data_IF_027678499783
#
_entry.id   IF_027678499783
#
_cell.length_a   1.000
_cell.length_b   1.000
_cell.length_c   1.000
_cell.angle_alpha   90.00
_cell.angle_beta   90.00
_cell.angle_gamma   90.00
#
_symmetry.space_group_name_H-M   'P 1'
#
loop_
_entity.id
_entity.type
_entity.pdbx_description
1 polymer ?
#
# COMPACT_ATOMS: atom_id res chain seq x y z
N UNK A 1 37.38 -6.56 28.48
CA UNK A 1 35.34 -6.17 28.13
C UNK A 1 35.20 -6.38 26.86
N UNK A 2 34.38 -7.46 26.79
CA UNK A 2 34.25 -7.83 25.22
C UNK A 2 33.19 -6.78 24.46
N UNK A 3 33.57 -6.10 23.49
CA UNK A 3 32.70 -5.58 22.38
C UNK A 3 31.77 -6.83 21.75
N UNK A 4 30.97 -7.12 22.32
CA UNK A 4 30.19 -7.87 21.32
C UNK A 4 29.17 -7.37 19.98
N UNK A 5 30.14 -7.73 18.89
CA UNK A 5 30.20 -6.72 17.67
C UNK A 5 29.00 -8.05 17.57
N UNK A 6 27.55 -7.98 17.44
CA UNK A 6 26.38 -8.69 17.24
C UNK A 6 26.63 -8.35 15.48
N UNK A 7 27.13 -9.24 15.00
CA UNK A 7 27.14 -10.00 13.58
C UNK A 7 25.15 -9.90 13.13
N UNK A 8 24.78 -8.37 12.95
CA UNK A 8 23.61 -8.65 12.33
C UNK A 8 24.38 -8.23 10.75
N UNK A 9 24.19 -9.62 9.94
CA UNK A 9 24.20 -9.74 8.76
C UNK A 9 22.93 -9.41 8.49
N UNK A 10 22.74 -7.62 7.68
CA UNK A 10 22.03 -7.64 6.75
C UNK A 10 21.64 -8.53 6.06
N UNK A 11 20.59 -9.24 6.79
CA UNK A 11 19.34 -9.90 5.52
C UNK A 11 18.66 -8.55 4.77
N UNK A 12 18.95 -9.15 3.15
CA UNK A 12 18.09 -7.85 2.32
C UNK A 12 16.57 -8.15 2.60
N UNK A 13 15.91 -7.79 2.44
CA UNK A 13 14.56 -7.77 2.30
C UNK A 13 13.69 -8.45 1.42
N UNK A 14 13.36 -9.36 1.36
CA UNK A 14 12.39 -10.12 0.13
C UNK A 14 11.77 -9.55 -0.74
N UNK A 15 10.73 -8.95 0.22
CA UNK A 15 9.88 -7.58 -0.24
C UNK A 15 9.57 -5.87 0.83
N UNK A 16 9.76 -5.04 0.38
CA UNK A 16 9.55 -4.09 0.74
C UNK A 16 8.18 -2.89 0.08
N UNK A 17 7.36 -2.68 1.23
CA UNK A 17 6.25 -2.27 0.95
C UNK A 17 6.13 -0.90 1.37
N UNK A 18 6.36 0.54 0.90
CA UNK A 18 6.28 1.89 1.15
C UNK A 18 5.54 2.24 0.90
N UNK A 19 4.53 2.77 1.87
CA UNK A 19 3.16 3.15 2.24
C UNK A 19 2.80 4.37 3.08
N UNK A 20 4.14 5.54 3.44
CA UNK A 20 4.10 6.51 3.80
C UNK A 20 5.14 7.05 3.57
N UNK A 21 5.50 8.77 4.24
CA UNK A 21 6.79 9.17 4.12
C UNK A 21 7.74 8.51 5.39
N UNK A 22 8.92 8.27 4.84
CA UNK A 22 9.94 7.00 6.23
C UNK A 22 8.79 5.86 6.88
N UNK A 23 7.48 5.72 6.51
CA UNK A 23 6.77 4.34 6.91
C UNK A 23 6.81 3.32 5.39
N UNK A 24 7.51 1.89 5.85
CA UNK A 24 7.78 0.90 4.60
C UNK A 24 7.12 -0.56 6.28
N UNK A 25 7.38 -1.25 5.18
CA UNK A 25 6.68 -2.81 5.93
C UNK A 25 7.91 -3.59 4.91
N UNK A 26 8.87 -4.04 5.10
CA UNK A 26 10.10 -5.28 5.15
C UNK A 26 9.28 -6.75 5.47
N UNK A 27 9.72 -7.53 4.42
CA UNK A 27 9.38 -9.19 4.69
C UNK A 27 10.74 -9.61 4.64
N UNK A 28 11.30 -10.57 5.72
CA UNK A 28 12.55 -11.02 5.68
C UNK A 28 11.41 -12.81 5.73
N UNK A 29 12.84 -13.88 5.71
CA UNK A 29 12.24 -14.74 5.62
C UNK A 29 11.12 -15.80 6.70
N UNK A 30 11.51 -15.04 8.05
CA UNK A 30 11.08 -15.21 9.58
C UNK A 30 10.80 -14.35 10.26
N UNK A 31 10.47 -12.78 9.41
CA UNK A 31 9.80 -11.73 10.22
C UNK A 31 9.10 -10.64 9.13
N UNK A 32 8.42 -9.97 9.96
CA UNK A 32 7.57 -9.19 9.18
C UNK A 32 8.50 -7.85 10.28
N UNK A 33 8.78 -7.01 9.38
CA UNK A 33 8.89 -5.24 10.20
C UNK A 33 8.24 -4.07 9.66
N UNK A 34 7.92 -3.93 10.20
CA UNK A 34 7.27 -2.48 10.01
C UNK A 34 8.13 -1.07 11.01
N UNK A 35 8.71 -0.41 10.20
CA UNK A 35 8.91 1.02 10.33
C UNK A 35 8.15 2.08 10.06
N UNK A 36 8.13 3.07 11.16
CA UNK A 36 8.05 4.34 10.75
C UNK A 36 8.37 5.64 11.60
N UNK A 37 9.44 6.13 10.79
CA UNK A 37 10.44 7.32 10.97
C UNK A 37 9.94 8.72 11.70
N UNK A 38 8.65 8.62 11.59
CA UNK A 38 7.74 9.67 12.30
C UNK A 38 7.45 8.77 13.74
N UNK A 39 7.56 7.90 14.15
CA UNK A 39 7.30 7.60 15.32
C UNK A 39 8.22 6.94 15.96
N UNK A 40 9.31 6.67 15.61
CA UNK A 40 10.77 6.06 15.74
C UNK A 40 10.19 4.85 16.58
N UNK A 41 8.94 4.46 15.93
CA UNK A 41 8.31 3.11 15.96
C UNK A 41 8.93 1.98 15.21
N UNK A 42 9.38 0.57 15.62
CA UNK A 42 9.64 -0.46 14.50
C UNK A 42 9.31 -1.51 15.79
N UNK A 43 8.27 -2.03 14.81
CA UNK A 43 7.36 -3.41 15.33
C UNK A 43 8.06 -4.22 14.04
N UNK A 44 8.83 -5.32 15.26
CA UNK A 44 9.38 -6.68 14.61
C UNK A 44 8.12 -7.71 15.24
N UNK A 45 7.89 -8.48 14.06
CA UNK A 45 6.82 -9.86 14.20
C UNK A 45 7.35 -11.15 13.63
N UNK A 46 7.32 -11.94 14.31
CA UNK A 46 7.92 -13.51 13.89
C UNK A 46 6.94 -13.91 12.99
N UNK A 47 7.43 -14.38 11.71
CA UNK A 47 6.31 -14.81 10.97
C UNK A 47 5.40 -16.11 11.51
N UNK A 48 6.15 -16.93 12.23
CA UNK A 48 5.49 -17.93 13.23
C UNK A 48 4.15 -17.94 13.74
N UNK A 49 4.68 -16.51 14.46
CA UNK A 49 3.82 -15.82 15.33
C UNK A 49 2.32 -15.38 14.96
N UNK A 50 2.04 -14.92 13.88
CA UNK A 50 0.90 -14.48 12.71
C UNK A 50 0.09 -15.62 12.41
N UNK A 51 -1.11 -15.24 13.25
CA UNK A 51 -1.97 -16.25 12.69
C UNK A 51 -3.27 -15.57 12.07
N UNK A 52 -3.62 -14.57 12.04
CA UNK A 52 -3.99 -14.09 10.61
C UNK A 52 -3.85 -12.53 10.58
N UNK A 53 -3.73 -11.99 9.50
CA UNK A 53 -3.70 -10.43 9.21
C UNK A 53 -4.81 -10.36 8.59
N UNK A 54 -4.98 -8.88 8.83
CA UNK A 54 -6.64 -8.23 8.51
C UNK A 54 -6.47 -7.41 8.20
N UNK A 55 -7.22 -6.79 7.25
CA UNK A 55 -7.01 -5.13 5.83
C UNK A 55 -8.35 -5.06 5.99
N UNK A 56 -8.26 -3.69 6.95
CA UNK A 56 -9.40 -3.02 7.17
C UNK A 56 -9.25 -1.57 6.16
N UNK A 57 -10.37 -0.78 5.91
CA UNK A 57 -10.30 0.53 5.47
C UNK A 57 -10.06 1.45 6.87
N UNK A 58 -8.95 2.64 6.91
CA UNK A 58 -8.83 3.23 7.56
C UNK A 58 -10.21 4.57 8.12
N UNK A 59 -10.12 4.89 9.39
CA UNK A 59 -10.95 5.72 9.44
C UNK A 59 -10.18 7.00 9.90
N UNK A 60 -10.77 8.57 9.60
CA UNK A 60 -11.67 8.92 8.83
C UNK A 60 -11.50 8.91 7.14
N UNK A 61 -10.29 8.11 6.88
CA UNK A 61 -9.83 8.19 5.18
C UNK A 61 -10.29 6.74 4.54
N UNK A 62 -11.31 6.21 4.22
CA UNK A 62 -11.31 4.95 4.21
C UNK A 62 -10.21 4.39 2.86
N UNK A 63 -10.31 5.53 1.82
CA UNK A 63 -9.17 5.56 0.71
C UNK A 63 -7.65 4.90 1.89
N UNK A 64 -7.21 5.02 2.38
CA UNK A 64 -6.05 4.48 3.23
C UNK A 64 -6.74 3.05 4.11
N UNK A 65 -5.34 2.19 3.96
CA UNK A 65 -5.82 0.93 4.80
C UNK A 65 -5.29 0.71 6.30
N UNK A 66 -5.57 -0.33 7.35
CA UNK A 66 -4.70 -0.30 8.18
C UNK A 66 -4.56 -1.78 8.07
N UNK A 67 -3.44 -2.09 8.19
CA UNK A 67 -2.94 -3.45 8.32
C UNK A 67 -2.48 -3.83 10.45
N UNK A 68 -3.49 -4.92 10.28
CA UNK A 68 -3.49 -5.81 11.69
C UNK A 68 -3.45 -7.15 11.69
N UNK A 69 -2.64 -7.49 12.44
CA UNK A 69 -1.80 -9.21 12.88
C UNK A 69 -2.70 -9.16 13.99
N UNK A 70 -2.98 -10.74 13.80
CA UNK A 70 -3.91 -11.21 14.86
C UNK A 70 -2.07 -12.68 15.46
N UNK A 71 -1.96 -12.67 16.72
CA UNK A 71 -0.83 -13.23 16.85
C UNK A 71 -1.25 -14.72 17.95
N UNK A 72 -0.78 -15.79 17.81
CA UNK A 72 -0.66 -16.78 18.42
C UNK A 72 -1.16 -16.47 19.79
N UNK A 73 -0.94 -15.67 20.52
CA UNK A 73 -0.96 -15.24 21.87
C UNK A 73 -2.75 -14.30 21.76
N UNK A 74 -3.01 -14.42 20.54
CA UNK A 74 -4.68 -13.41 20.56
C UNK A 74 -4.54 -12.06 20.83
N UNK A 75 -3.38 -11.85 20.51
CA UNK A 75 -3.06 -10.03 20.89
C UNK A 75 -3.45 -9.50 19.46
N UNK A 76 -4.32 -8.93 18.95
CA UNK A 76 -3.96 -8.01 17.50
C UNK A 76 -2.83 -6.58 17.69
N UNK A 77 -2.09 -6.51 17.09
CA UNK A 77 -1.57 -5.38 16.92
C UNK A 77 -1.53 -5.04 15.39
N UNK A 78 -1.65 -3.45 15.48
CA UNK A 78 -1.38 -2.18 14.20
C UNK A 78 0.10 -2.25 13.81
N UNK A 79 -0.02 -3.32 12.30
CA UNK A 79 1.33 -3.75 11.64
C UNK A 79 1.38 -1.75 11.13
N UNK A 80 0.44 -1.60 10.31
CA UNK A 80 0.23 -0.54 9.66
C UNK A 80 -0.85 0.81 9.40
N UNK A 81 -0.60 1.76 9.48
CA UNK A 81 -1.85 2.54 9.36
C UNK A 81 -1.36 3.77 8.30
N UNK A 82 -3.02 3.82 7.95
CA UNK A 82 -2.58 5.10 6.52
C UNK A 82 -2.24 4.44 5.65
N UNK A 83 -1.88 2.63 5.24
CA UNK A 83 -1.73 2.37 3.98
C UNK A 83 -2.15 2.82 2.67
N UNK A 84 -1.04 3.17 2.01
CA UNK A 84 -1.68 3.66 0.35
C UNK A 84 -1.37 3.20 -0.44
N UNK A 85 0.05 2.08 -0.34
CA UNK A 85 0.60 1.34 -2.05
C UNK A 85 -0.19 -0.14 -1.48
N UNK A 86 -1.71 0.02 -1.76
CA UNK A 86 -2.29 -1.17 -1.97
C UNK A 86 -1.59 -2.01 -3.24
N UNK A 87 -0.67 -1.47 -4.18
CA UNK A 87 0.09 -2.30 -5.65
C UNK A 87 1.56 -2.79 -4.54
N UNK A 88 2.01 -2.25 -3.96
CA UNK A 88 3.64 -3.47 -3.55
C UNK A 88 2.66 -4.21 -2.72
N UNK A 89 1.65 -3.87 -1.56
CA UNK A 89 1.42 -5.06 -0.51
C UNK A 89 0.56 -5.93 -0.91
N UNK A 90 0.05 -5.68 -2.07
CA UNK A 90 -0.60 -6.62 -3.18
C UNK A 90 0.65 -7.67 -3.61
N UNK A 91 2.14 -7.54 -4.25
CA UNK A 91 2.55 -8.25 -4.70
C UNK A 91 3.87 -8.95 -3.41
N UNK A 92 3.39 -8.36 -2.23
CA UNK A 92 4.26 -9.00 -0.76
C UNK A 92 3.10 -10.67 -0.84
N UNK A 93 1.82 -10.41 -0.84
CA UNK A 93 0.87 -11.37 -0.46
C UNK A 93 1.38 -12.99 -0.94
N UNK A 94 2.21 -13.05 -1.90
CA UNK A 94 2.29 -14.56 -2.55
C UNK A 94 3.57 -15.09 -1.42
N UNK A 95 4.30 -14.02 -1.09
CA UNK A 95 5.69 -14.22 -0.50
C UNK A 95 4.98 -14.74 1.17
N UNK A 96 4.46 -13.70 1.81
CA UNK A 96 3.73 -14.18 2.93
C UNK A 96 3.19 -15.72 2.75
N UNK A 97 2.10 -15.77 1.88
CA UNK A 97 1.90 -17.38 2.12
C UNK A 97 2.34 -18.42 1.83
N UNK A 98 3.71 -18.19 1.21
CA UNK A 98 4.90 -18.69 0.62
C UNK A 98 5.73 -19.33 2.37
N UNK A 99 5.73 -18.28 2.56
CA UNK A 99 6.31 -18.18 4.31
C UNK A 99 5.78 -19.19 5.42
N UNK A 100 4.25 -18.67 5.28
CA UNK A 100 3.39 -18.81 6.35
C UNK A 100 2.01 -19.51 5.40
N UNK A 101 2.00 -20.74 5.20
CA UNK A 101 0.99 -21.42 4.33
C UNK A 101 -0.27 -21.45 5.46
N UNK A 102 -0.02 -21.87 7.17
CA UNK A 102 -1.07 -21.64 7.70
C UNK A 102 -1.56 -20.35 8.44
N UNK A 103 -1.04 -18.98 7.21
CA UNK A 103 -1.71 -17.45 7.56
C UNK A 103 -2.58 -17.40 6.82
N UNK A 104 -4.14 -16.93 7.99
CA UNK A 104 -5.27 -16.66 7.36
C UNK A 104 -4.99 -15.11 7.19
N UNK A 105 -5.59 -15.17 5.73
CA UNK A 105 -6.13 -13.69 5.16
C UNK A 105 -7.48 -12.91 5.65
N UNK A 106 -7.96 -12.29 6.30
CA UNK A 106 -9.08 -11.69 5.98
C UNK A 106 -9.06 -9.95 6.17
N UNK A 107 -9.73 -9.75 4.48
CA UNK A 107 -10.65 -11.18 3.80
C UNK A 107 -10.29 -12.25 3.69
N UNK A 108 -10.47 -13.28 3.13
CA UNK A 108 -9.71 -14.52 2.22
C UNK A 108 -9.13 -14.28 0.91
N UNK A 109 -10.14 -13.06 0.36
CA UNK A 109 -9.98 -13.07 -0.97
C UNK A 109 -9.15 -11.23 -1.03
N UNK A 110 -8.06 -11.28 -0.01
CA UNK A 110 -7.46 -9.70 0.27
C UNK A 110 -6.81 -9.64 -1.29
N UNK A 111 -6.21 -10.04 -1.65
CA UNK A 111 -5.25 -9.98 -3.04
C UNK A 111 -6.51 -9.62 -3.92
N UNK A 112 -7.88 -10.39 -4.14
CA UNK A 112 -8.31 -9.98 -5.51
C UNK A 112 -9.38 -8.21 -4.92
N UNK A 113 -9.56 -8.48 -3.50
CA UNK A 113 -9.94 -6.54 -3.28
C UNK A 113 -8.69 -5.68 -3.13
N UNK A 114 -7.82 -6.09 -3.36
CA UNK A 114 -6.30 -4.73 -3.52
C UNK A 114 -6.65 -4.97 -5.00
N UNK A 115 -6.59 -5.91 -6.16
CA UNK A 115 -6.55 -5.43 -7.26
C UNK A 115 -7.68 -4.72 -8.04
N UNK A 116 -9.19 -4.91 -7.02
CA UNK A 116 -10.33 -4.22 -7.70
C UNK A 116 -10.44 -2.80 -6.96
N UNK A 117 -9.31 -2.74 -6.27
CA UNK A 117 -9.50 -1.35 -5.86
C UNK A 117 -8.45 -0.47 -6.69
N UNK A 118 -7.01 -0.90 -7.01
CA UNK A 118 -6.41 -0.28 -7.70
C UNK A 118 -7.38 -0.16 -9.31
N UNK A 119 -7.57 -1.07 -10.03
CA UNK A 119 -8.29 -1.08 -11.02
C UNK A 119 -9.22 0.29 -10.67
N UNK A 120 -9.89 0.07 -9.79
CA UNK A 120 -11.13 1.65 -9.49
C UNK A 120 -10.33 2.81 -9.54
N UNK A 121 -9.60 3.07 -8.88
CA UNK A 121 -8.74 4.05 -8.98
C UNK A 121 -8.02 4.66 -10.31
N UNK A 122 -7.67 3.16 -11.13
CA UNK A 122 -7.07 3.93 -12.59
C UNK A 122 -8.02 4.08 -13.16
N UNK A 123 -9.46 3.58 -13.29
CA UNK A 123 -10.54 3.99 -14.00
C UNK A 123 -11.14 5.57 -14.07
N UNK A 124 -11.15 5.59 -12.89
CA UNK A 124 -11.54 6.98 -11.85
C UNK A 124 -10.47 7.93 -12.45
N UNK A 125 -9.24 7.83 -12.09
CA UNK A 125 -8.04 9.01 -12.47
C UNK A 125 -8.02 8.89 -14.02
N UNK A 126 -8.39 7.76 -14.95
CA UNK A 126 -8.64 8.31 -16.53
C UNK A 126 -9.86 8.92 -16.81
N UNK A 127 -10.66 8.60 -16.13
CA UNK A 127 -12.21 9.56 -15.94
C UNK A 127 -11.58 10.53 -16.14
N UNK A 128 -11.28 11.29 -14.79
CA UNK A 128 -11.50 12.89 -14.46
C UNK A 128 -10.28 12.97 -15.31
N UNK A 129 -9.45 12.82 -15.74
CA UNK A 129 -8.12 13.81 -16.54
C UNK A 129 -8.83 13.56 -17.97
N UNK A 130 -8.91 12.77 -18.13
CA UNK A 130 -9.75 12.72 -19.79
C UNK A 130 -10.92 13.77 -20.09
N UNK A 131 -12.02 14.20 -18.71
CA UNK A 131 -12.93 14.84 -18.65
C UNK A 131 -12.37 16.14 -19.05
N UNK A 132 -10.90 16.46 -18.25
CA UNK A 132 -10.57 17.71 -17.88
C UNK A 132 -9.71 18.01 -19.06
N UNK A 133 -8.86 17.15 -19.65
CA UNK A 133 -8.20 17.14 -21.20
C UNK A 133 -9.81 17.61 -21.97
N UNK A 134 -10.40 17.06 -22.59
CA UNK A 134 -11.19 17.46 -22.76
C UNK A 134 -12.43 18.56 -22.99
N UNK A 135 -12.72 18.72 -22.04
CA UNK A 135 -12.79 20.43 -21.95
C UNK A 135 -12.41 21.16 -22.17
N UNK A 136 -10.86 21.60 -22.08
CA UNK A 136 -9.61 22.15 -22.41
C UNK A 136 -9.51 22.42 -23.97
N UNK A 137 -9.67 21.12 -24.50
CA UNK A 137 -9.97 21.34 -26.10
C UNK A 137 -11.07 21.59 -26.93
N UNK A 138 -12.27 21.60 -26.12
CA UNK A 138 -13.27 21.88 -26.40
C UNK A 138 -13.13 23.75 -26.57
N UNK A 139 -12.81 24.16 -25.41
CA UNK A 139 -12.64 25.74 -25.28
C UNK A 139 -11.44 26.66 -26.54
N UNK A 140 -10.70 25.41 -26.52
CA UNK A 140 -9.23 25.69 -27.28
C UNK A 140 -10.11 25.90 -29.15
N UNK A 141 -10.96 24.87 -29.56
CA UNK A 141 -11.92 24.69 -30.34
C UNK A 141 -12.53 25.86 -30.64
N UNK A 142 -13.59 26.02 -29.46
CA UNK A 142 -14.64 27.28 -29.58
C UNK A 142 -13.51 28.67 -29.95
N UNK A 143 -12.67 28.96 -29.16
CA UNK A 143 -11.28 30.17 -29.62
C UNK A 143 -11.29 30.10 -30.67
N UNK A 144 -10.85 29.03 -31.57
CA UNK A 144 -10.23 29.04 -32.77
C UNK A 144 -11.67 29.39 -33.61
N UNK A 145 -12.35 29.03 -33.23
CA UNK A 145 -13.86 29.20 -34.02
C UNK A 145 -14.27 30.94 -33.93
N UNK A 146 -14.21 31.32 -32.96
CA UNK A 146 -14.26 33.10 -33.01
C UNK A 146 -13.31 33.67 -33.29
N UNK A 147 -12.32 33.52 -33.17
CA UNK A 147 -10.81 34.23 -33.54
C UNK A 147 -11.05 34.14 -35.84
N UNK A 148 -11.67 33.04 -35.53
CA UNK A 148 -11.64 32.56 -37.16
C UNK A 148 -12.69 33.70 -37.51
N UNK A 149 -13.78 33.42 -37.56
CA UNK A 149 -15.04 34.26 -37.76
C UNK A 149 -14.81 35.75 -37.32
N UNK A 150 -13.85 36.07 -36.27
CA UNK A 150 -13.53 37.52 -36.21
C UNK A 150 -12.50 37.98 -37.09
N UNK A 151 -11.37 36.89 -37.30
CA UNK A 151 -10.60 38.01 -38.41
C UNK A 151 -11.23 37.73 -40.12
N UNK A 152 -12.70 37.13 -40.11
CA UNK A 152 -13.62 37.14 -41.43
C UNK A 152 -13.88 38.39 -41.74
N UNK A 153 -14.66 39.41 -40.60
CA UNK A 153 -14.97 40.64 -40.42
C UNK A 153 -14.31 41.97 -40.35
#
# INVERSE_FOLDING_TARGET
MSNNNGNDLKKDPISTVRFGMGKEIRLYTDELVVTGQEEDQEIRVALDAIKRLTLVPGDPNPAKLVLMADLDDDTTIILAEGMSNARDFRAMLPHLTEFCPDLQLDPPDMGEQLRQALNSRRAWTLTCYGAILLICVSLYLLYLIVAFIGSHH
#
